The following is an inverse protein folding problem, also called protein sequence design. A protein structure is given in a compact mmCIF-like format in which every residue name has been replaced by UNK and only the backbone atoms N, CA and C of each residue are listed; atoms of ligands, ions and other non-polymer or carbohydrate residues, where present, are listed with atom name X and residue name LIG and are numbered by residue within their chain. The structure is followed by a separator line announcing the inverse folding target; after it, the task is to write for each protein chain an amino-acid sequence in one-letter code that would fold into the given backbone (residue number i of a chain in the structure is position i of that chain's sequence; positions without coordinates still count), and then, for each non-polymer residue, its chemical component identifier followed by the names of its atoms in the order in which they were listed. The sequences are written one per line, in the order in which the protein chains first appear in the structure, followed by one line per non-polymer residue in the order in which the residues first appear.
data_IF_780589910400
#
_entry.id   IF_780589910400
#
_cell.length_a   1.000
_cell.length_b   1.000
_cell.length_c   1.000
_cell.angle_alpha   90.00
_cell.angle_beta   90.00
_cell.angle_gamma   90.00
#
_symmetry.space_group_name_H-M   'P 1'
#
loop_
_entity.id
_entity.type
_entity.pdbx_description
1 polymer ?
#
# COMPACT_ATOMS: atom_id res chain seq x y z
N UNK A 1 48.98 9.55 -1.31
CA UNK A 1 49.50 10.88 -1.70
C UNK A 1 48.58 11.00 -3.14
N UNK A 2 48.07 12.39 -3.26
CA UNK A 2 47.41 13.27 -4.67
C UNK A 2 47.23 12.24 -6.09
N UNK A 3 48.51 11.73 -6.46
CA UNK A 3 48.65 10.70 -7.91
C UNK A 3 48.59 9.12 -7.34
N UNK A 4 48.05 9.19 -6.55
CA UNK A 4 48.24 7.24 -6.06
C UNK A 4 50.00 6.83 -5.54
N UNK A 5 50.69 7.52 -6.24
CA UNK A 5 51.94 7.32 -6.25
C UNK A 5 52.69 8.00 -4.89
N UNK A 6 53.95 7.85 -4.22
CA UNK A 6 54.84 8.62 -4.25
C UNK A 6 55.61 9.32 -4.79
N UNK A 7 55.81 10.56 -4.77
CA UNK A 7 56.76 11.81 -5.69
C UNK A 7 58.37 11.18 -5.35
N UNK A 8 58.83 10.48 -4.23
CA UNK A 8 60.15 9.81 -4.39
C UNK A 8 60.25 8.36 -4.80
N UNK A 9 59.07 7.98 -4.98
CA UNK A 9 58.78 6.11 -5.03
C UNK A 9 59.98 5.59 -6.00
N UNK A 10 60.94 4.85 -5.48
CA UNK A 10 61.88 3.95 -6.75
C UNK A 10 61.30 2.80 -6.96
N UNK A 11 62.46 1.82 -7.71
CA UNK A 11 61.79 0.59 -8.47
C UNK A 11 62.23 -0.60 -6.83
N UNK A 12 62.94 0.02 -5.86
CA UNK A 12 62.99 -0.89 -4.73
C UNK A 12 62.88 0.22 -3.37
N UNK A 13 63.22 -0.41 -2.34
CA UNK A 13 62.78 0.48 -1.57
C UNK A 13 64.33 1.21 -1.44
N UNK A 14 65.27 0.78 -1.53
CA UNK A 14 66.32 1.48 -1.66
C UNK A 14 66.58 2.88 -2.13
N UNK A 15 66.07 2.25 -3.86
CA UNK A 15 66.11 3.40 -4.79
C UNK A 15 65.45 4.63 -3.99
N UNK A 16 64.23 4.43 -3.30
CA UNK A 16 63.21 5.20 -2.58
C UNK A 16 63.40 6.33 -1.31
N UNK A 17 64.59 5.63 -0.72
CA UNK A 17 65.56 5.97 -0.12
C UNK A 17 66.59 6.98 -0.60
N UNK A 18 67.50 6.25 -1.58
CA UNK A 18 68.04 7.61 -1.91
C UNK A 18 67.32 8.30 -3.12
N UNK A 19 66.40 8.45 -3.38
CA UNK A 19 65.35 9.88 -4.15
C UNK A 19 65.03 10.23 -3.22
N UNK A 20 64.72 10.44 -1.72
CA UNK A 20 64.39 11.02 -1.16
C UNK A 20 65.57 11.75 -0.16
N UNK A 21 66.85 11.02 -0.07
CA UNK A 21 68.24 11.68 0.53
C UNK A 21 68.46 12.97 -0.67
N UNK A 22 68.36 12.61 -2.10
CA UNK A 22 69.05 13.44 -3.05
C UNK A 22 67.86 14.63 -3.64
N UNK A 23 66.77 14.32 -3.00
CA UNK A 23 65.70 15.53 -3.17
C UNK A 23 64.96 15.51 -4.77
N UNK A 24 65.12 13.74 -4.70
CA UNK A 24 64.82 13.49 -6.70
C UNK A 24 63.09 13.18 -6.39
N UNK A 25 62.62 14.48 -6.77
CA UNK A 25 61.11 13.70 -7.21
C UNK A 25 61.24 12.83 -9.05
N UNK A 26 60.61 11.48 -8.89
CA UNK A 26 60.51 11.07 -9.89
C UNK A 26 59.30 11.19 -10.46
N UNK A 27 58.26 11.46 -9.67
CA UNK A 27 57.08 11.93 -9.99
C UNK A 27 56.51 13.47 -9.80
N UNK A 28 56.86 14.40 -10.35
CA UNK A 28 56.48 15.83 -10.18
C UNK A 28 54.94 15.81 -10.18
N UNK A 29 54.71 16.62 -9.58
CA UNK A 29 52.99 17.50 -8.85
C UNK A 29 52.63 17.57 -10.50
N UNK A 30 51.61 17.00 -10.74
CA UNK A 30 50.43 16.80 -11.87
C UNK A 30 50.59 18.64 -12.49
N UNK A 31 50.14 18.97 -13.48
CA UNK A 31 50.13 20.31 -14.19
C UNK A 31 48.67 21.37 -13.64
N UNK A 32 47.86 20.53 -13.12
CA UNK A 32 46.54 21.15 -12.79
C UNK A 32 46.69 21.18 -11.52
N UNK A 33 47.70 21.29 -10.57
CA UNK A 33 48.17 21.90 -8.91
C UNK A 33 48.89 22.96 -9.26
N UNK A 34 48.38 23.83 -8.99
CA UNK A 34 48.88 25.47 -9.29
C UNK A 34 48.72 26.39 -8.49
N UNK A 35 49.25 28.00 -8.31
CA UNK A 35 49.40 28.54 -7.19
C UNK A 35 49.46 28.29 -5.80
N UNK A 36 49.10 28.80 -4.47
CA UNK A 36 49.34 28.29 -3.28
C UNK A 36 49.20 27.03 -2.88
N UNK A 37 48.30 26.31 -3.44
CA UNK A 37 48.24 24.52 -3.27
C UNK A 37 49.75 23.63 -3.85
N UNK A 38 50.04 24.25 -4.86
CA UNK A 38 51.13 23.48 -5.55
C UNK A 38 52.87 24.42 -4.67
N UNK A 39 52.02 25.11 -4.08
CA UNK A 39 53.55 25.67 -2.99
C UNK A 39 53.30 25.05 -1.40
N UNK A 40 52.37 24.59 -0.77
CA UNK A 40 51.85 24.36 0.16
C UNK A 40 52.47 23.10 0.50
N UNK A 41 52.19 22.17 -1.06
CA UNK A 41 52.80 20.74 -0.99
C UNK A 41 54.00 20.34 -1.11
N UNK A 42 55.02 21.72 -2.15
CA UNK A 42 56.41 21.47 -2.10
C UNK A 42 56.67 21.96 -0.95
N UNK A 43 56.47 22.55 0.26
CA UNK A 43 57.12 23.02 1.64
C UNK A 43 56.87 21.99 2.18
N UNK A 44 55.71 21.12 2.18
CA UNK A 44 55.13 19.77 3.01
C UNK A 44 56.68 18.77 2.32
N UNK A 45 57.63 18.72 1.09
CA UNK A 45 58.33 17.77 1.11
C UNK A 45 59.41 18.41 0.83
N UNK A 46 59.64 19.55 1.54
CA UNK A 46 61.05 19.74 2.17
C UNK A 46 61.72 18.70 2.61
N UNK A 47 63.21 18.77 2.04
CA UNK A 47 64.46 17.95 2.37
C UNK A 47 64.57 17.90 4.07
N UNK A 48 64.65 19.54 4.61
CA UNK A 48 65.27 19.35 5.49
C UNK A 48 63.51 20.11 6.53
N UNK A 49 63.90 18.73 7.43
CA UNK A 49 63.08 18.49 8.48
C UNK A 49 62.20 19.88 8.98
N UNK A 50 63.33 20.36 9.88
CA UNK A 50 63.17 21.44 10.13
C UNK A 50 62.73 22.77 9.54
N UNK A 51 62.63 22.86 8.23
CA UNK A 51 61.95 23.82 6.78
C UNK A 51 61.08 23.22 6.63
N UNK A 52 59.78 22.10 6.77
CA UNK A 52 58.67 21.37 7.08
C UNK A 52 57.72 22.52 7.52
N UNK A 53 56.34 22.85 7.18
CA UNK A 53 55.59 24.10 7.57
C UNK A 53 54.79 22.97 8.56
N UNK A 54 54.39 23.30 9.87
CA UNK A 54 53.66 22.45 10.88
C UNK A 54 52.36 23.01 10.45
N UNK A 55 51.24 22.11 11.66
CA UNK A 55 50.23 21.99 11.17
C UNK A 55 49.11 22.96 11.00
N UNK A 56 49.81 24.23 12.25
CA UNK A 56 49.29 25.33 12.10
C UNK A 56 49.54 26.42 10.91
N UNK A 57 50.97 26.54 10.85
CA UNK A 57 51.22 27.09 9.46
C UNK A 57 50.14 26.79 8.05
N UNK A 58 50.29 25.75 8.13
CA UNK A 58 49.30 24.93 6.82
C UNK A 58 47.82 25.41 6.80
N UNK A 59 46.97 25.37 8.14
CA UNK A 59 46.03 25.78 8.76
C UNK A 59 45.85 27.45 8.37
N UNK A 60 46.85 28.41 8.53
CA UNK A 60 46.17 29.57 8.66
C UNK A 60 46.67 29.97 7.30
N UNK A 61 47.17 29.13 6.24
CA UNK A 61 46.91 29.57 4.85
C UNK A 61 45.70 30.18 4.39
N UNK A 62 45.86 31.10 3.27
CA UNK A 62 44.12 31.94 2.63
C UNK A 62 43.53 30.49 2.43
N UNK A 63 44.43 29.82 1.51
CA UNK A 63 43.31 28.60 0.93
C UNK A 63 42.67 27.76 1.61
N UNK A 64 43.46 27.42 3.01
CA UNK A 64 42.80 26.63 3.94
C UNK A 64 41.44 27.06 4.97
N UNK A 65 41.39 28.37 5.16
CA UNK A 65 40.58 29.39 5.44
C UNK A 65 39.35 29.29 4.53
N UNK A 66 39.80 29.68 3.25
CA UNK A 66 38.73 29.54 2.24
C UNK A 66 38.10 28.77 2.17
N UNK A 67 38.92 27.50 1.80
CA UNK A 67 38.19 26.08 1.86
C UNK A 67 37.38 25.69 3.50
N UNK A 68 37.64 26.36 4.69
CA UNK A 68 37.27 26.22 6.57
C UNK A 68 35.45 26.79 5.89
N UNK A 69 35.90 27.93 5.46
CA UNK A 69 34.80 28.79 5.33
C UNK A 69 33.94 28.47 4.47
N UNK A 70 33.85 27.64 3.22
CA UNK A 70 33.20 27.12 2.07
C UNK A 70 32.47 25.81 2.89
N UNK A 71 33.75 24.57 3.90
CA UNK A 71 32.72 23.66 4.40
C UNK A 71 31.82 24.12 5.86
N UNK A 72 32.30 25.14 6.35
CA UNK A 72 31.36 26.06 7.16
C UNK A 72 29.31 26.38 6.54
N UNK A 73 30.08 26.98 5.30
CA UNK A 73 28.56 27.46 5.01
C UNK A 73 27.63 26.31 3.97
N UNK A 74 28.63 25.42 3.55
CA UNK A 74 27.92 24.15 3.24
C UNK A 74 27.20 23.49 4.64
N UNK A 75 28.15 23.17 5.42
CA UNK A 75 27.40 22.55 6.31
C UNK A 75 26.58 23.36 7.12
N UNK A 76 26.24 24.72 6.97
CA UNK A 76 25.13 25.54 7.58
C UNK A 76 24.00 25.26 6.48
N UNK A 77 24.40 25.23 5.00
CA UNK A 77 23.30 24.80 4.34
C UNK A 77 22.10 23.24 4.73
N UNK A 78 23.19 22.51 4.60
CA UNK A 78 22.47 21.25 5.10
C UNK A 78 21.85 21.29 6.33
N UNK A 79 22.63 21.76 7.58
CA UNK A 79 22.08 21.95 8.71
C UNK A 79 20.33 22.34 8.39
N UNK A 80 20.18 23.84 7.42
CA UNK A 80 19.18 23.81 6.82
C UNK A 80 18.01 23.49 6.25
N UNK A 81 18.57 22.77 5.27
CA UNK A 81 17.52 21.67 4.37
C UNK A 81 17.10 20.07 5.56
N UNK A 82 17.77 19.66 6.50
CA UNK A 82 17.94 18.61 7.25
C UNK A 82 16.33 19.33 8.36
N UNK A 83 16.82 20.42 8.97
CA UNK A 83 15.54 21.13 9.35
C UNK A 83 14.19 21.62 8.91
N UNK A 84 14.67 22.03 7.22
CA UNK A 84 13.08 22.05 6.47
C UNK A 84 12.65 20.46 6.02
N UNK A 85 13.41 19.85 5.64
CA UNK A 85 12.59 17.97 5.65
C UNK A 85 11.79 18.05 7.38
N UNK A 86 13.10 17.85 8.15
CA UNK A 86 11.72 17.33 9.65
C UNK A 86 10.48 18.02 9.69
N UNK A 87 10.90 19.35 9.68
CA UNK A 87 9.50 19.73 9.65
C UNK A 87 8.38 19.55 8.49
N UNK A 88 8.64 19.23 6.98
CA UNK A 88 7.88 18.91 5.89
C UNK A 88 7.85 17.26 6.89
N UNK A 89 8.32 16.19 7.27
CA UNK A 89 7.79 15.30 7.41
C UNK A 89 7.08 15.69 8.70
N UNK A 90 7.24 16.04 9.84
CA UNK A 90 5.90 16.09 10.64
C UNK A 90 4.63 17.23 10.56
N UNK A 91 4.90 17.99 9.42
CA UNK A 91 3.62 18.35 8.88
C UNK A 91 2.60 17.06 8.18
N UNK A 92 3.54 16.60 7.38
CA UNK A 92 2.95 15.05 6.30
C UNK A 92 2.34 14.44 7.67
N UNK A 93 2.60 14.03 8.95
CA UNK A 93 2.52 13.15 9.79
C UNK A 93 0.85 13.75 10.28
N UNK A 94 1.41 14.82 10.98
CA UNK A 94 -0.04 15.41 11.01
C UNK A 94 -1.14 15.39 10.23
N UNK A 95 -0.87 15.60 9.13
CA UNK A 95 -2.10 15.44 8.08
C UNK A 95 -2.27 14.18 8.07
N UNK A 96 -1.69 13.17 7.99
CA UNK A 96 -1.89 12.02 8.29
C UNK A 96 -2.70 11.15 9.19
N UNK A 97 -2.50 12.11 10.30
CA UNK A 97 -2.83 11.33 11.63
C UNK A 97 -4.41 11.92 12.05
N UNK A 98 -4.66 13.61 11.02
CA UNK A 98 -5.53 14.12 11.20
C UNK A 98 -7.02 13.59 10.10
N UNK A 99 -6.34 13.15 8.64
CA UNK A 99 -7.51 12.00 8.15
C UNK A 99 -7.74 10.77 8.47
N UNK A 100 -6.78 10.21 8.94
CA UNK A 100 -7.00 8.82 9.90
C UNK A 100 -8.16 9.00 10.78
N UNK A 101 -8.10 9.94 11.89
CA UNK A 101 -9.24 10.31 12.54
C UNK A 101 -10.55 10.86 11.88
N UNK A 102 -10.79 11.53 10.62
CA UNK A 102 -11.76 11.86 9.95
C UNK A 102 -12.64 10.52 9.30
N UNK A 103 -11.12 9.46 8.72
CA UNK A 103 -12.22 8.39 8.49
C UNK A 103 -12.50 7.20 9.15
N UNK A 104 -12.04 7.54 10.37
CA UNK A 104 -12.34 6.09 11.78
C UNK A 104 -14.12 7.37 12.36
N UNK A 105 -13.86 8.37 12.36
CA UNK A 105 -14.69 9.17 12.48
C UNK A 105 -16.13 8.96 11.41
N UNK A 106 -15.99 8.89 10.19
CA UNK A 106 -16.98 8.61 9.12
C UNK A 106 -17.28 7.26 9.07
N UNK A 107 -16.51 6.32 9.63
CA UNK A 107 -16.72 4.93 9.94
C UNK A 107 -17.89 4.67 10.89
N UNK A 108 -17.89 5.62 12.20
CA UNK A 108 -18.48 5.39 12.99
C UNK A 108 -20.02 5.60 13.50
N UNK A 109 -19.94 6.56 12.38
CA UNK A 109 -21.33 7.44 12.32
C UNK A 109 -22.15 6.85 11.05
N UNK A 110 -21.39 5.80 10.23
CA UNK A 110 -21.75 5.13 9.08
C UNK A 110 -22.21 3.51 10.17
N UNK A 111 -21.55 3.57 11.29
CA UNK A 111 -21.81 1.98 11.79
C UNK A 111 -23.25 2.58 12.91
N UNK A 112 -23.48 3.46 13.60
CA UNK A 112 -24.44 3.94 14.49
C UNK A 112 -25.74 3.91 13.41
N UNK A 113 -25.07 4.93 12.26
CA UNK A 113 -26.99 4.66 11.52
C UNK A 113 -27.45 3.74 11.15
N UNK A 114 -26.61 2.68 10.86
CA UNK A 114 -26.78 1.29 10.63
C UNK A 114 -27.54 0.33 11.82
N UNK A 115 -26.68 0.22 12.92
CA UNK A 115 -27.46 -0.19 14.30
C UNK A 115 -28.26 0.38 14.42
N UNK A 116 -29.06 1.98 14.11
CA UNK A 116 -30.20 1.81 14.22
C UNK A 116 -31.09 1.40 13.16
N UNK A 117 -30.81 1.32 11.66
CA UNK A 117 -31.66 0.72 10.91
C UNK A 117 -31.92 -0.53 11.44
N UNK A 118 -30.53 -1.46 11.91
CA UNK A 118 -31.55 -2.68 12.58
C UNK A 118 -32.15 -2.74 13.69
N UNK A 119 -32.34 -1.83 14.72
CA UNK A 119 -32.83 -1.73 15.78
C UNK A 119 -34.53 -1.28 15.55
N UNK A 120 -34.35 -0.48 14.52
CA UNK A 120 -35.89 -0.25 13.94
C UNK A 120 -36.68 -1.63 13.58
N UNK A 121 -35.76 -2.24 12.45
CA UNK A 121 -36.02 -3.65 12.00
C UNK A 121 -37.09 -5.11 12.91
N UNK A 122 -36.15 -4.80 14.12
CA UNK A 122 -36.37 -5.51 15.32
C UNK A 122 -38.04 -5.15 15.81
N UNK A 123 -38.17 -3.63 15.82
CA UNK A 123 -39.26 -3.70 16.40
C UNK A 123 -40.75 -3.02 15.41
N UNK A 124 -39.85 -2.94 14.33
CA UNK A 124 -41.25 -3.37 13.34
C UNK A 124 -41.56 -4.95 12.74
N UNK A 125 -42.78 -5.46 12.92
CA UNK A 125 -43.02 -7.14 12.52
C UNK A 125 -42.83 -6.98 10.97
N UNK A 126 -41.43 -7.18 10.26
CA UNK A 126 -41.11 -6.84 9.46
C UNK A 126 -41.89 -8.24 8.62
N UNK A 127 -42.93 -9.01 8.48
CA UNK A 127 -43.64 -9.68 7.68
C UNK A 127 -43.46 -9.43 5.90
N UNK A 128 -43.40 -7.91 5.45
CA UNK A 128 -42.95 -8.00 4.36
C UNK A 128 -41.30 -8.08 3.58
N UNK A 129 -41.98 -9.13 3.17
CA UNK A 129 -40.89 -10.05 2.23
C UNK A 129 -40.66 -8.72 1.05
N UNK A 130 -39.45 -8.56 0.77
CA UNK A 130 -38.69 -8.09 -0.28
C UNK A 130 -39.21 -8.38 -1.60
N UNK A 131 -40.01 -7.68 -2.80
CA UNK A 131 -40.15 -8.46 -3.81
C UNK A 131 -38.88 -7.86 -4.79
N UNK A 132 -38.04 -9.26 -4.95
CA UNK A 132 -36.37 -9.28 -5.44
C UNK A 132 -36.98 -8.39 -6.94
N UNK A 133 -38.13 -8.99 -7.95
CA UNK A 133 -38.13 -8.53 -9.09
C UNK A 133 -38.28 -6.72 -9.17
N UNK A 134 -39.11 -6.68 -8.21
CA UNK A 134 -39.70 -5.36 -8.09
C UNK A 134 -37.86 -4.34 -8.28
N UNK A 135 -37.07 -4.90 -7.11
CA UNK A 135 -35.82 -4.09 -6.39
C UNK A 135 -34.63 -4.28 -8.14
N UNK A 136 -34.55 -5.22 -8.58
CA UNK A 136 -34.21 -5.58 -9.68
C UNK A 136 -34.38 -4.23 -10.88
N UNK A 137 -35.71 -4.19 -10.80
CA UNK A 137 -36.58 -2.92 -12.34
C UNK A 137 -36.20 -1.88 -11.49
N UNK A 138 -36.20 -1.40 -10.30
CA UNK A 138 -35.85 -0.16 -9.74
C UNK A 138 -34.33 0.43 -10.14
N UNK A 139 -33.24 -0.26 -9.62
CA UNK A 139 -31.94 -0.41 -9.30
C UNK A 139 -31.86 -0.47 -11.17
N UNK A 140 -32.15 -1.09 -11.83
CA UNK A 140 -31.98 -0.79 -13.62
C UNK A 140 -32.59 0.06 -14.17
N UNK A 141 -33.52 0.91 -13.47
CA UNK A 141 -33.94 2.05 -13.74
C UNK A 141 -33.81 3.38 -14.46
N UNK A 142 -33.60 3.93 -15.36
CA UNK A 142 -33.03 5.09 -15.93
C UNK A 142 -33.28 6.32 -15.39
N UNK A 143 -32.15 6.83 -15.07
CA UNK A 143 -32.35 8.21 -14.17
C UNK A 143 -32.54 9.22 -15.40
N UNK A 144 -33.83 9.55 -16.25
CA UNK A 144 -34.09 9.84 -17.44
C UNK A 144 -35.14 10.88 -16.98
N UNK A 145 -35.26 12.11 -17.61
CA UNK A 145 -36.61 12.88 -17.67
C UNK A 145 -36.29 14.57 -17.09
N UNK A 146 -37.41 15.19 -16.67
CA UNK A 146 -36.56 16.13 -15.72
C UNK A 146 -35.95 15.98 -14.98
N UNK A 147 -35.21 17.31 -14.21
CA UNK A 147 -34.56 17.38 -12.71
C UNK A 147 -35.39 16.48 -11.66
N UNK A 148 -36.81 16.89 -10.97
CA UNK A 148 -37.38 16.40 -10.29
C UNK A 148 -37.60 14.92 -10.71
N UNK A 149 -38.05 13.89 -11.77
CA UNK A 149 -38.03 12.99 -12.10
C UNK A 149 -36.38 11.65 -11.78
N UNK A 150 -35.48 13.03 -12.21
CA UNK A 150 -34.37 12.08 -12.07
C UNK A 150 -33.54 12.25 -10.39
N UNK A 151 -34.65 13.06 -9.46
CA UNK A 151 -33.89 12.98 -8.15
C UNK A 151 -34.89 12.22 -7.46
N UNK A 152 -36.51 11.94 -8.37
CA UNK A 152 -37.50 11.38 -7.37
C UNK A 152 -37.11 9.36 -7.79
N UNK A 153 -36.23 9.29 -8.84
CA UNK A 153 -35.77 7.76 -9.33
C UNK A 153 -34.24 7.50 -8.64
N UNK A 154 -33.67 8.89 -7.99
CA UNK A 154 -32.40 8.24 -7.37
C UNK A 154 -33.08 7.94 -5.99
N UNK A 155 -33.86 8.57 -5.28
CA UNK A 155 -34.57 8.33 -4.16
C UNK A 155 -34.93 7.50 -3.98
N UNK A 156 -35.69 6.70 -4.83
CA UNK A 156 -36.30 5.00 -5.12
C UNK A 156 -35.13 4.49 -5.08
N UNK A 157 -34.02 4.60 -5.72
CA UNK A 157 -32.98 3.44 -5.67
C UNK A 157 -32.38 2.92 -4.12
N UNK A 158 -32.30 4.55 -3.57
CA UNK A 158 -31.49 4.67 -2.08
C UNK A 158 -32.54 4.03 -0.98
N UNK A 159 -33.62 3.86 -1.44
CA UNK A 159 -35.16 3.79 -0.52
C UNK A 159 -34.70 1.74 -0.72
N UNK A 160 -35.09 1.51 -1.82
CA UNK A 160 -34.55 -0.03 -2.48
C UNK A 160 -33.44 -0.76 -1.76
N UNK A 161 -32.05 0.15 -1.58
CA UNK A 161 -30.64 -0.35 -1.06
C UNK A 161 -31.04 -0.15 0.38
N UNK A 162 -31.62 0.51 0.95
CA UNK A 162 -31.84 0.25 2.21
C UNK A 162 -32.87 -0.62 2.71
N UNK A 163 -33.89 -0.86 2.00
CA UNK A 163 -34.87 -2.08 2.25
C UNK A 163 -34.10 -3.49 2.09
N UNK A 164 -33.06 -3.40 0.93
CA UNK A 164 -32.52 -4.64 0.88
C UNK A 164 -31.23 -4.89 2.72
N UNK A 165 -30.91 -3.73 2.89
CA UNK A 165 -29.65 -3.68 3.99
C UNK A 165 -30.50 -4.06 5.02
N UNK A 166 -31.49 -3.41 5.26
CA UNK A 166 -32.54 -3.80 6.60
C UNK A 166 -32.86 -5.40 6.58
N UNK A 167 -32.89 -5.92 5.21
CA UNK A 167 -33.55 -7.34 5.82
C UNK A 167 -32.30 -8.39 5.78
N UNK A 168 -31.37 -8.10 4.96
CA UNK A 168 -30.65 -9.08 5.15
C UNK A 168 -28.67 -8.83 5.99
N UNK A 169 -29.05 -7.36 6.60
CA UNK A 169 -27.78 -7.14 7.74
C UNK A 169 -27.96 -8.47 8.88
N UNK A 170 -26.48 -8.46 9.34
CA UNK A 170 -26.43 -9.91 9.54
C UNK A 170 -27.54 -10.83 10.17
N UNK A 171 -28.00 -11.02 9.17
CA UNK A 171 -28.81 -12.54 9.17
C UNK A 171 -28.06 -13.60 8.20
N UNK A 172 -28.28 -14.45 8.91
CA UNK A 172 -27.16 -15.79 8.78
C UNK A 172 -28.33 -16.61 7.95
N UNK A 173 -29.26 -16.30 6.42
CA UNK A 173 -30.28 -16.61 5.93
C UNK A 173 -29.79 -16.85 4.20
N UNK A 174 -29.04 -17.54 4.62
CA UNK A 174 -28.35 -18.29 2.76
C UNK A 174 -29.36 -18.45 1.77
N UNK A 175 -30.25 -19.61 2.30
CA UNK A 175 -31.47 -19.14 1.31
C UNK A 175 -32.16 -18.16 0.64
N UNK A 176 -32.40 -17.27 1.81
CA UNK A 176 -32.90 -15.56 1.22
C UNK A 176 -32.06 -14.78 0.10
N UNK A 177 -30.74 -15.32 0.35
CA UNK A 177 -29.70 -14.62 -0.73
C UNK A 177 -30.00 -15.05 -1.55
N UNK A 178 -29.87 -16.77 -1.75
CA UNK A 178 -29.67 -17.34 -2.80
C UNK A 178 -30.96 -17.09 -3.85
N UNK A 179 -32.26 -16.32 -3.41
CA UNK A 179 -33.42 -16.60 -4.11
C UNK A 179 -32.97 -15.07 -4.55
N UNK A 180 -32.77 -14.14 -3.55
CA UNK A 180 -32.16 -12.60 -4.10
C UNK A 180 -31.12 -12.81 -5.26
N UNK A 181 -30.14 -13.58 -4.97
CA UNK A 181 -29.29 -13.51 -6.09
C UNK A 181 -29.81 -14.12 -7.87
N UNK A 182 -31.00 -15.19 -7.55
CA UNK A 182 -31.09 -15.79 -8.63
C UNK A 182 -32.47 -14.83 -9.21
N UNK A 183 -32.77 -14.18 -8.44
CA UNK A 183 -34.26 -13.05 -8.93
C UNK A 183 -32.88 -11.95 -9.74
N UNK A 184 -31.78 -11.59 -9.67
CA UNK A 184 -30.92 -11.38 -10.62
C UNK A 184 -30.62 -9.52 -9.99
N UNK A 185 -31.28 -9.35 -8.60
CA UNK A 185 -30.39 -8.27 -7.86
C UNK A 185 -28.82 -7.88 -7.77
N UNK A 186 -27.91 -9.07 -7.96
CA UNK A 186 -26.51 -8.74 -7.88
C UNK A 186 -26.64 -8.34 -8.97
N UNK A 187 -26.88 -9.11 -10.47
CA UNK A 187 -26.43 -8.75 -11.61
C UNK A 187 -27.31 -6.90 -11.79
N UNK A 188 -28.35 -6.27 -11.37
CA UNK A 188 -28.46 -5.13 -11.65
C UNK A 188 -27.32 -4.13 -10.67
N UNK A 189 -26.95 -4.45 -9.17
CA UNK A 189 -25.69 -3.75 -8.68
C UNK A 189 -24.54 -3.69 -9.75
N UNK A 190 -24.35 -4.90 -10.17
CA UNK A 190 -23.02 -4.78 -11.06
C UNK A 190 -23.20 -4.16 -12.35
N UNK A 191 -24.04 -3.92 -13.05
CA UNK A 191 -24.31 -3.05 -13.73
C UNK A 191 -24.54 -1.86 -13.72
N UNK A 192 -24.75 -1.29 -12.42
CA UNK A 192 -25.17 -0.15 -11.83
C UNK A 192 -23.74 0.64 -11.35
N UNK A 193 -22.75 0.16 -11.25
CA UNK A 193 -21.18 -0.23 -10.27
C UNK A 193 -20.58 0.08 -11.93
N UNK A 194 -20.84 -0.67 -12.92
CA UNK A 194 -20.21 -0.63 -13.99
C UNK A 194 -20.45 0.56 -15.13
N UNK A 195 -21.36 0.78 -15.15
CA UNK A 195 -22.20 2.08 -16.19
C UNK A 195 -22.76 3.58 -15.54
N UNK A 196 -22.86 3.58 -14.47
CA UNK A 196 -22.90 4.77 -13.50
C UNK A 196 -21.57 6.11 -13.19
N UNK A 197 -21.66 7.19 -13.47
CA UNK A 197 -21.07 8.03 -12.80
C UNK A 197 -20.37 7.65 -11.71
N UNK A 198 -18.78 7.28 -11.60
CA UNK A 198 -18.42 7.06 -10.00
C UNK A 198 -19.00 7.61 -8.84
N UNK A 199 -18.87 8.99 -8.90
CA UNK A 199 -19.46 9.90 -8.06
C UNK A 199 -20.80 9.88 -7.46
N UNK A 200 -21.67 9.34 -8.33
CA UNK A 200 -22.54 9.01 -7.74
C UNK A 200 -23.47 7.78 -7.31
N UNK A 201 -22.55 6.78 -7.11
CA UNK A 201 -22.34 5.71 -6.37
C UNK A 201 -22.34 6.23 -4.87
N UNK A 202 -23.25 6.37 -4.14
CA UNK A 202 -23.47 6.74 -2.60
C UNK A 202 -22.96 5.37 -1.97
N UNK A 203 -22.64 5.78 -0.61
CA UNK A 203 -22.32 4.20 0.15
C UNK A 203 -23.33 3.09 0.31
N UNK A 204 -24.10 3.72 0.78
CA UNK A 204 -25.15 3.21 0.79
C UNK A 204 -25.51 1.59 -0.41
N UNK A 205 -25.42 2.11 -1.43
CA UNK A 205 -24.88 1.36 -2.67
C UNK A 205 -24.42 0.07 -2.57
N UNK A 206 -22.97 0.64 -1.96
CA UNK A 206 -21.73 -0.04 -2.10
C UNK A 206 -22.15 -0.89 -0.77
N UNK A 207 -22.85 -0.76 0.10
CA UNK A 207 -23.37 -1.65 1.78
C UNK A 207 -24.25 -2.83 1.17
N UNK A 208 -25.62 -2.01 0.19
CA UNK A 208 -26.39 -3.24 -0.31
C UNK A 208 -25.52 -3.90 -1.32
N UNK A 209 -25.19 -3.94 -1.75
CA UNK A 209 -24.00 -5.18 -2.54
C UNK A 209 -23.40 -6.07 -1.10
N UNK A 210 -22.85 -5.02 -0.01
CA UNK A 210 -21.69 -5.47 0.63
C UNK A 210 -22.47 -7.20 1.47
N UNK A 211 -23.98 -6.68 1.68
CA UNK A 211 -24.92 -7.07 2.79
C UNK A 211 -24.62 -8.61 2.32
N UNK A 212 -25.14 -8.93 0.95
CA UNK A 212 -25.07 -10.33 0.18
C UNK A 212 -23.50 -11.40 0.31
N UNK A 213 -22.55 -10.34 0.40
CA UNK A 213 -21.33 -11.08 0.86
C UNK A 213 -21.36 -11.59 2.26
N UNK A 214 -21.71 -11.05 3.28
CA UNK A 214 -21.63 -11.30 4.53
C UNK A 214 -22.99 -11.08 5.30
N UNK A 215 -23.55 -12.03 6.24
CA UNK A 215 -22.79 -13.43 6.70
C UNK A 215 -23.43 -13.98 5.66
N UNK A 216 -22.56 -14.91 5.15
CA UNK A 216 -22.53 -15.49 3.40
C UNK A 216 -21.98 -16.83 3.87
N UNK A 217 -22.44 -18.23 3.23
CA UNK A 217 -21.30 -19.08 3.30
C UNK A 217 -20.92 -19.25 1.89
N UNK A 218 -19.77 -20.35 1.42
CA UNK A 218 -19.42 -20.51 0.76
C UNK A 218 -20.15 -20.61 -0.88
N UNK A 219 -21.32 -21.11 -0.60
CA UNK A 219 -21.90 -21.77 -1.44
C UNK A 219 -23.07 -20.56 -2.43
N UNK A 220 -22.84 -19.21 -1.21
CA UNK A 220 -23.37 -18.23 -2.07
C UNK A 220 -22.50 -17.25 -2.00
N UNK A 221 -21.27 -17.02 -1.44
CA UNK A 221 -19.66 -16.73 -1.76
C UNK A 221 -19.51 -16.87 -3.61
N UNK A 222 -19.54 -18.53 -3.66
CA UNK A 222 -19.48 -19.51 -5.36
C UNK A 222 -20.33 -18.69 -6.07
N UNK A 223 -22.10 -18.73 -5.95
CA UNK A 223 -22.85 -18.44 -6.78
C UNK A 223 -22.78 -16.66 -6.90
N UNK A 224 -22.08 -15.89 -6.30
CA UNK A 224 -21.49 -14.63 -6.06
C UNK A 224 -20.58 -14.58 -7.45
N UNK A 225 -19.60 -15.50 -7.49
CA UNK A 225 -18.32 -15.33 -7.86
C UNK A 225 -19.01 -16.03 -9.90
N UNK A 226 -20.09 -16.89 -9.38
CA UNK A 226 -20.96 -16.49 -11.11
C UNK A 226 -21.33 -15.73 -11.90
N UNK A 227 -21.04 -14.68 -11.15
CA UNK A 227 -21.91 -13.13 -11.56
C UNK A 227 -21.02 -12.04 -11.89
N UNK A 228 -19.52 -12.92 -11.86
CA UNK A 228 -18.74 -12.19 -12.92
C UNK A 228 -18.21 -10.88 -12.09
N UNK A 229 -18.49 -10.57 -10.47
CA UNK A 229 -18.42 -9.21 -9.91
C UNK A 229 -17.15 -8.50 -9.77
N UNK A 230 -15.69 -9.38 -10.34
CA UNK A 230 -14.65 -8.07 -9.90
C UNK A 230 -14.28 -7.43 -10.80
N UNK A 231 -14.86 -7.44 -12.24
CA UNK A 231 -14.64 -5.65 -12.90
C UNK A 231 -15.56 -4.69 -12.37
N UNK A 232 -16.54 -4.86 -12.01
CA UNK A 232 -17.51 -3.87 -11.23
C UNK A 232 -16.99 -2.88 -10.20
N UNK A 233 -16.47 -3.95 -9.09
CA UNK A 233 -16.30 -3.61 -7.79
C UNK A 233 -14.67 -3.02 -7.91
N UNK A 234 -14.04 -3.76 -8.77
CA UNK A 234 -12.84 -3.18 -8.86
C UNK A 234 -12.75 -1.36 -9.47
N UNK A 235 -13.67 -1.49 -10.13
CA UNK A 235 -13.91 0.02 -10.41
C UNK A 235 -14.62 0.84 -9.40
N UNK A 236 -14.95 0.23 -8.53
CA UNK A 236 -15.03 1.05 -6.84
C UNK A 236 -14.11 1.06 -6.41
N UNK A 237 -12.86 0.88 -6.59
CA UNK A 237 -11.50 1.32 -5.85
C UNK A 237 -11.12 2.68 -6.01
N UNK A 238 -11.36 3.27 -7.23
CA UNK A 238 -11.64 4.54 -7.41
C UNK A 238 -12.04 5.21 -7.05
N UNK A 239 -13.18 5.47 -6.24
CA UNK A 239 -14.30 6.22 -5.99
C UNK A 239 -14.08 7.29 -5.06
N UNK A 240 -13.87 8.15 -4.97
CA UNK A 240 -13.07 9.11 -3.83
C UNK A 240 -13.84 9.29 -2.43
N UNK A 241 -15.12 8.91 -2.61
CA UNK A 241 -15.41 8.38 -0.50
C UNK A 241 -15.09 6.68 -0.27
N UNK A 242 -14.02 7.08 0.95
CA UNK A 242 -13.34 5.67 1.59
C UNK A 242 -14.48 4.44 1.75
N UNK A 243 -15.92 5.02 2.38
CA UNK A 243 -16.67 4.18 2.22
C UNK A 243 -17.14 2.99 1.33
N UNK A 244 -17.17 3.54 0.42
CA UNK A 244 -17.30 3.01 -1.21
C UNK A 244 -16.41 2.23 -1.09
N UNK A 245 -14.80 2.89 -1.16
CA UNK A 245 -13.76 2.16 -1.30
C UNK A 245 -14.14 0.56 -0.39
N UNK A 246 -13.55 0.87 0.71
CA UNK A 246 -14.05 -0.12 1.68
C UNK A 246 -14.73 -1.17 1.90
N UNK A 247 -16.28 -1.07 1.55
CA UNK A 247 -17.01 -1.94 0.90
C UNK A 247 -16.88 -2.66 0.01
N UNK A 248 -16.18 -2.05 -1.18
CA UNK A 248 -16.20 -3.24 -2.67
C UNK A 248 -15.25 -3.81 -1.67
N UNK A 249 -13.78 -3.65 -1.23
CA UNK A 249 -12.46 -4.30 -1.02
C UNK A 249 -13.06 -5.55 -0.02
N UNK A 250 -13.82 -5.17 1.21
CA UNK A 250 -14.60 -6.42 2.06
C UNK A 250 -15.13 -7.08 1.30
N UNK A 251 -16.44 -6.78 0.04
CA UNK A 251 -16.74 -7.33 -0.94
C UNK A 251 -16.02 -8.46 -1.88
N UNK A 252 -15.22 -8.09 -2.00
CA UNK A 252 -14.21 -8.52 -3.33
C UNK A 252 -13.59 -9.73 -2.38
N UNK A 253 -12.63 -9.70 -1.53
CA UNK A 253 -12.15 -10.43 -0.46
C UNK A 253 -13.19 -11.35 0.15
N UNK A 254 -14.85 -11.36 0.41
CA UNK A 254 -15.68 -12.25 0.48
C UNK A 254 -15.67 -13.25 -0.42
N UNK A 255 -15.71 -12.34 -1.50
CA UNK A 255 -15.88 -13.94 -2.82
C UNK A 255 -14.88 -14.12 -2.97
N UNK A 256 -13.62 -13.53 -2.76
CA UNK A 256 -12.37 -14.73 -2.76
C UNK A 256 -12.23 -15.51 -2.08
N UNK A 257 -12.65 -15.43 -0.40
CA UNK A 257 -12.20 -16.14 0.20
C UNK A 257 -13.46 -17.57 0.30
N UNK A 258 -14.59 -17.64 -0.51
CA UNK A 258 -15.24 -18.41 -1.24
C UNK A 258 -14.38 -19.37 -1.87
N UNK A 259 -13.61 -19.10 -2.54
CA UNK A 259 -12.67 -19.66 -3.83
C UNK A 259 -11.67 -20.52 -2.72
N UNK A 260 -10.70 -20.14 -1.60
CA UNK A 260 -10.29 -20.29 -0.84
C UNK A 260 -10.46 -21.17 -0.42
N UNK A 261 -11.34 -21.16 0.55
CA UNK A 261 -12.16 -22.42 1.66
C UNK A 261 -12.60 -23.91 1.03
N UNK A 262 -12.80 -23.53 -0.28
CA UNK A 262 -13.68 -24.23 -1.02
C UNK A 262 -12.45 -25.34 -2.11
N UNK A 263 -11.57 -24.83 -2.55
CA UNK A 263 -10.26 -25.72 -2.62
C UNK A 263 -9.14 -25.83 -2.27
N UNK A 264 -8.36 -26.74 -2.50
CA UNK A 264 -7.24 -27.21 -1.82
C UNK A 264 -6.04 -26.40 -1.90
N UNK A 265 -5.20 -26.23 -0.28
CA UNK A 265 -4.34 -25.04 -0.34
C UNK A 265 -3.31 -25.16 -1.38
N UNK A 266 -2.88 -26.28 -1.55
CA UNK A 266 -2.04 -26.37 -2.55
C UNK A 266 -2.08 -26.35 -3.81
N UNK A 267 -3.21 -26.08 -4.71
CA UNK A 267 -2.98 -25.30 -5.70
C UNK A 267 -3.65 -23.91 -5.58
N UNK A 268 -3.14 -23.68 -6.85
CA UNK A 268 -3.68 -21.81 -7.21
C UNK A 268 -4.67 -21.33 -7.17
N UNK A 269 -5.12 -20.10 -7.24
CA UNK A 269 -6.26 -19.82 -5.80
C UNK A 269 -7.53 -19.86 -7.37
N UNK A 270 -8.64 -20.11 -7.43
CA UNK A 270 -9.81 -20.58 -8.46
C UNK A 270 -10.04 -18.99 -9.17
N UNK A 271 -10.21 -17.99 -8.43
CA UNK A 271 -10.16 -16.74 -8.87
C UNK A 271 -9.52 -15.73 -9.28
N UNK A 272 -8.09 -16.45 -9.48
CA UNK A 272 -6.89 -15.41 -9.68
C UNK A 272 -7.22 -14.98 -11.06
N UNK A 273 -7.31 -16.09 -12.00
CA UNK A 273 -7.59 -15.47 -13.41
C UNK A 273 -8.78 -14.35 -13.92
N UNK A 274 -9.13 -14.42 -13.34
CA UNK A 274 -10.99 -13.55 -12.95
C UNK A 274 -10.52 -11.97 -12.47
N UNK A 275 -9.57 -11.90 -11.48
CA UNK A 275 -8.91 -10.87 -11.05
C UNK A 275 -7.76 -10.20 -11.91
N UNK A 276 -7.51 -11.03 -11.93
CA UNK A 276 -5.98 -10.22 -12.84
C UNK A 276 -6.55 -9.80 -14.37
N UNK A 277 -7.39 -10.38 -14.76
CA UNK A 277 -7.81 -9.87 -16.11
C UNK A 277 -8.52 -8.72 -16.26
N UNK A 278 -8.92 -7.91 -15.13
CA UNK A 278 -10.05 -6.70 -15.13
C UNK A 278 -8.83 -5.66 -14.25
N UNK A 279 -7.49 -6.11 -14.42
CA UNK A 279 -6.30 -5.49 -13.87
C UNK A 279 -6.61 -5.07 -12.26
N UNK A 280 -7.11 -6.23 -11.58
CA UNK A 280 -7.71 -6.05 -10.32
C UNK A 280 -6.46 -6.33 -9.58
N UNK A 281 -5.33 -6.96 -9.42
CA UNK A 281 -4.17 -7.07 -8.59
C UNK A 281 -3.59 -5.81 -8.75
N UNK A 282 -3.39 -4.59 -10.28
CA UNK A 282 -2.61 -3.48 -9.69
C UNK A 282 -3.04 -2.55 -9.33
N UNK A 283 -4.76 -2.52 -9.08
CA UNK A 283 -5.59 -1.90 -8.42
C UNK A 283 -5.36 -1.64 -6.91
N UNK A 284 -5.50 -3.01 -6.96
CA UNK A 284 -5.48 -3.50 -5.03
C UNK A 284 -4.49 -3.11 -4.35
N UNK A 285 -3.19 -3.64 -5.24
CA UNK A 285 -1.81 -3.33 -5.11
C UNK A 285 -1.66 -1.71 -4.47
N UNK A 286 -2.17 -0.62 -5.45
CA UNK A 286 -2.38 0.73 -5.96
C UNK A 286 -3.00 1.35 -4.64
N UNK A 287 -3.83 0.81 -4.07
CA UNK A 287 -4.28 1.50 -3.26
C UNK A 287 -3.78 0.70 -1.82
N UNK A 288 -3.26 -0.83 -1.97
CA UNK A 288 -2.58 -0.56 -0.24
C UNK A 288 -1.64 0.34 -0.13
N UNK A 289 -0.46 0.26 -1.48
CA UNK A 289 0.73 1.71 -1.44
C UNK A 289 0.14 2.99 -1.06
N UNK A 290 -1.05 3.37 -1.26
CA UNK A 290 -1.81 4.64 -1.07
C UNK A 290 -2.02 4.72 0.76
N UNK A 291 -2.26 3.42 0.89
CA UNK A 291 -2.63 3.19 2.72
C UNK A 291 -3.50 3.96 3.17
N UNK A 292 -4.60 4.25 2.47
CA UNK A 292 -5.37 5.66 2.91
C UNK A 292 -6.28 4.73 4.62
N UNK A 293 -6.52 3.45 4.85
CA UNK A 293 -7.50 3.15 5.71
C UNK A 293 -6.81 2.01 6.32
N UNK A 294 -6.81 1.78 7.67
CA UNK A 294 -5.47 1.21 7.60
C UNK A 294 -6.91 -0.60 7.45
N UNK A 295 -7.71 -0.89 8.04
CA UNK A 295 -8.94 -1.46 7.64
C UNK A 295 -8.75 -2.06 6.20
N UNK A 296 -8.75 -1.28 5.42
CA UNK A 296 -8.96 -1.66 4.12
C UNK A 296 -7.52 -2.06 3.40
N UNK A 297 -6.30 -1.58 4.29
CA UNK A 297 -4.86 -2.39 3.40
C UNK A 297 -4.83 -3.55 4.37
N UNK A 298 -5.43 -4.14 5.49
CA UNK A 298 -5.25 -5.02 6.04
C UNK A 298 -6.31 -6.98 5.33
N UNK A 299 -7.57 -5.84 4.57
CA UNK A 299 -8.14 -6.56 3.73
C UNK A 299 -7.36 -6.84 2.57
N UNK A 300 -6.44 -5.84 1.98
CA UNK A 300 -5.83 -5.96 0.93
C UNK A 300 -4.90 -7.05 0.66
N UNK A 301 -4.27 -7.18 1.90
CA UNK A 301 -2.91 -8.04 2.24
C UNK A 301 -3.46 -9.35 2.41
N UNK A 302 -4.61 -9.58 2.82
CA UNK A 302 -5.46 -11.24 2.83
C UNK A 302 -5.96 -11.66 1.76
N UNK A 303 -6.51 -10.27 0.54
CA UNK A 303 -6.93 -10.95 -0.83
C UNK A 303 -5.43 -11.29 -1.70
N UNK A 304 -4.33 -10.73 -1.15
CA UNK A 304 -2.75 -11.34 -2.01
C UNK A 304 -2.71 -12.44 -1.05
N UNK A 305 -2.68 -12.85 0.28
CA UNK A 305 -2.36 -13.61 0.43
C UNK A 305 -2.92 -14.89 0.30
N UNK A 306 -4.38 -14.57 -0.65
CA UNK A 306 -5.60 -15.71 -1.15
C UNK A 306 -5.45 -15.90 -2.11
N UNK A 307 -5.09 -15.04 -3.09
CA UNK A 307 -5.17 -14.61 -4.85
C UNK A 307 -3.49 -15.28 -5.13
N UNK A 308 -2.52 -15.33 -4.51
CA UNK A 308 -1.12 -15.94 -4.51
C UNK A 308 -0.87 -17.06 -3.78
N UNK A 309 -1.87 -17.62 -3.35
CA UNK A 309 -1.99 -19.09 -2.76
C UNK A 309 -1.25 -20.31 -3.85
N UNK A 310 0.03 -20.40 -3.03
CA UNK A 310 0.44 -21.45 -4.25
C UNK A 310 1.33 -21.04 -5.43
N UNK A 311 1.00 -19.85 -5.76
CA UNK A 311 1.42 -18.82 -6.74
C UNK A 311 2.65 -18.01 -5.96
N UNK A 312 3.76 -17.74 -6.71
CA UNK A 312 4.74 -16.99 -6.65
C UNK A 312 3.88 -15.35 -7.10
N UNK A 313 4.62 -14.26 -5.99
CA UNK A 313 4.29 -12.78 -6.36
C UNK A 313 5.09 -12.80 -7.32
N UNK A 314 5.09 -12.78 -9.01
CA UNK A 314 5.83 -12.09 -9.88
C UNK A 314 7.28 -10.71 -9.78
N UNK A 315 6.36 -10.11 -8.93
CA UNK A 315 7.09 -8.24 -8.81
C UNK A 315 7.59 -8.68 -7.63
N UNK A 316 9.12 -8.42 -7.31
CA UNK A 316 9.85 -8.69 -5.86
C UNK A 316 9.57 -7.42 -4.95
N UNK A 317 8.93 -6.03 -5.55
CA UNK A 317 8.72 -5.01 -4.63
C UNK A 317 7.53 -5.39 -4.03
N UNK A 318 6.55 -5.63 -4.77
CA UNK A 318 5.37 -6.15 -4.28
C UNK A 318 5.03 -7.03 -3.47
N UNK A 319 5.84 -8.20 -3.38
CA UNK A 319 6.05 -9.14 -2.91
C UNK A 319 6.84 -9.16 -1.22
N UNK A 320 7.19 -7.81 -1.36
CA UNK A 320 8.27 -7.65 0.07
C UNK A 320 7.49 -6.98 0.76
N UNK A 321 6.65 -5.84 0.11
CA UNK A 321 5.88 -4.99 0.79
C UNK A 321 4.60 -5.61 1.58
N UNK A 322 4.05 -6.62 0.65
CA UNK A 322 2.86 -7.68 0.88
C UNK A 322 3.56 -8.59 2.33
N UNK A 323 4.73 -8.97 1.95
CA UNK A 323 4.67 -10.05 3.29
C UNK A 323 5.25 -9.45 4.71
N UNK A 324 5.94 -8.52 4.35
CA UNK A 324 6.21 -7.64 5.47
C UNK A 324 5.50 -7.19 6.33
N UNK A 325 4.17 -6.57 5.83
CA UNK A 325 3.00 -6.05 6.19
C UNK A 325 2.40 -6.70 6.89
N UNK A 326 1.85 -8.11 5.98
CA UNK A 326 1.60 -9.46 7.04
C UNK A 326 1.91 -9.87 8.37
N UNK A 327 3.55 -10.03 8.33
CA UNK A 327 4.53 -10.26 8.91
C UNK A 327 4.18 -9.24 10.37
N UNK A 328 4.22 -7.94 9.90
CA UNK A 328 3.67 -6.87 11.04
C UNK A 328 2.46 -7.27 11.46
N UNK A 329 1.62 -7.44 11.14
CA UNK A 329 -0.16 -8.39 11.71
C UNK A 329 0.17 -8.78 12.16
N UNK A 330 0.55 -10.21 11.98
CA UNK A 330 0.81 -11.45 13.08
C UNK A 330 1.75 -11.08 14.05
N UNK A 331 2.01 -10.26 14.26
CA UNK A 331 3.32 -9.61 15.42
C UNK A 331 2.49 -9.04 16.81
N UNK A 332 1.95 -8.16 16.32
CA UNK A 332 0.84 -7.66 16.94
C UNK A 332 -0.42 -7.98 17.52
N UNK A 333 -0.47 -9.14 16.73
CA UNK A 333 -1.74 -10.42 17.16
C UNK A 333 -1.51 -11.05 18.15
N UNK A 334 -2.65 -10.89 19.25
CA UNK A 334 -2.66 -11.71 20.24
C UNK A 334 -3.42 -13.58 19.76
N UNK A 335 -4.28 -13.19 18.75
CA UNK A 335 -4.89 -14.24 18.14
C UNK A 335 -4.24 -15.28 17.25
N UNK A 336 -4.28 -16.68 17.35
CA UNK A 336 -3.55 -17.68 16.79
C UNK A 336 -4.00 -18.33 15.36
N UNK A 337 -5.12 -17.57 15.16
CA UNK A 337 -6.04 -17.83 13.88
C UNK A 337 -6.70 -16.34 13.58
N UNK A 338 -5.52 -15.60 13.49
CA UNK A 338 -6.01 -14.51 12.50
C UNK A 338 -5.76 -14.35 11.02
N UNK A 339 -6.52 -13.55 10.54
CA UNK A 339 -6.33 -13.81 8.75
C UNK A 339 -5.50 -13.34 8.02
N UNK A 340 -4.02 -13.05 8.82
CA UNK A 340 -2.74 -12.17 8.41
C UNK A 340 -2.15 -13.72 8.69
N UNK A 341 -1.99 -14.77 9.43
CA UNK A 341 -1.66 -15.88 9.69
C UNK A 341 -1.87 -16.37 8.66
N UNK A 342 -3.19 -16.61 8.08
CA UNK A 342 -3.77 -17.74 7.25
C UNK A 342 -3.38 -17.03 6.13
N UNK A 343 -3.07 -15.71 5.48
CA UNK A 343 -2.65 -15.66 4.27
C UNK A 343 -1.05 -15.44 4.18
N UNK A 344 -0.46 -15.58 5.26
CA UNK A 344 1.02 -16.04 5.13
C UNK A 344 1.40 -17.54 4.77
N UNK A 345 0.55 -18.37 5.19
CA UNK A 345 -0.03 -19.71 5.43
C UNK A 345 0.03 -20.12 3.70
N UNK A 346 -0.96 -19.19 3.28
CA UNK A 346 -1.48 -19.40 1.99
C UNK A 346 -0.36 -19.25 1.10
N UNK A 347 0.42 -18.10 1.31
CA UNK A 347 1.70 -17.47 0.24
C UNK A 347 2.70 -18.95 0.44
N UNK A 348 3.02 -18.92 1.41
CA UNK A 348 4.05 -19.75 1.88
C UNK A 348 4.10 -21.52 1.12
N UNK A 349 2.40 -21.76 0.54
CA UNK A 349 2.50 -22.57 -0.37
C UNK A 349 3.43 -22.75 -1.52
N UNK A 350 4.02 -21.22 -1.84
CA UNK A 350 4.97 -21.08 -3.13
C UNK A 350 6.19 -20.86 -2.15
N UNK A 351 7.41 -21.95 -2.85
CA UNK A 351 8.75 -21.41 -2.39
C UNK A 351 9.56 -20.29 -2.20
N UNK A 352 8.75 -19.45 -3.40
CA UNK A 352 9.93 -18.07 -3.35
C UNK A 352 8.92 -17.28 -2.62
N UNK A 353 8.06 -17.12 -2.39
CA UNK A 353 6.88 -16.43 -1.46
C UNK A 353 7.60 -17.10 0.03
N UNK A 354 7.51 -18.37 0.41
CA UNK A 354 8.11 -19.11 1.45
C UNK A 354 9.31 -18.41 1.72
N UNK A 355 10.72 -17.97 0.56
CA UNK A 355 11.74 -17.83 1.15
C UNK A 355 11.54 -16.34 1.47
N UNK A 356 10.87 -15.27 1.30
CA UNK A 356 10.83 -14.41 1.47
C UNK A 356 10.22 -14.15 2.98
N UNK A 357 9.16 -15.13 3.00
CA UNK A 357 8.64 -15.35 4.25
C UNK A 357 9.63 -15.72 5.55
N UNK A 358 10.51 -16.27 5.29
CA UNK A 358 11.56 -17.06 6.16
C UNK A 358 12.84 -16.47 6.33
N UNK A 359 12.92 -14.83 5.60
CA UNK A 359 13.73 -13.91 6.20
C UNK A 359 13.58 -13.35 7.50
N UNK A 360 15.21 -13.27 7.87
CA UNK A 360 14.93 -12.34 9.66
C UNK A 360 14.62 -13.98 10.84
N UNK A 361 14.88 -14.59 9.93
CA UNK A 361 14.36 -15.61 11.36
C UNK A 361 12.77 -15.77 11.46
N UNK A 362 11.92 -15.33 10.59
CA UNK A 362 10.70 -15.78 11.23
C UNK A 362 9.84 -17.02 10.72
N UNK A 363 9.22 -17.36 11.42
CA UNK A 363 8.77 -18.41 10.98
C UNK A 363 6.74 -18.36 11.03
N UNK A 364 7.22 -19.44 9.70
CA UNK A 364 5.57 -19.27 9.24
C UNK A 364 4.40 -19.85 10.80
N UNK A 365 3.61 -19.26 10.85
CA UNK A 365 2.68 -19.27 11.79
C UNK A 365 2.00 -20.71 11.20
N UNK A 366 2.17 -22.08 12.15
CA UNK A 366 1.58 -23.07 12.02
C UNK A 366 -0.22 -23.30 11.74
#
# INVERSE_FOLDING_TARGET
MLTGVHPYAGRTVNDTIENIKKGKMVVPLPDYIQGELKEMLMNMLNMDADKRPTAIELLDTELMQFQAQINKSRNEEIIQKNKDLEAKIRNLEIEKEGEKKRTDQAWLEMEEALRDIQTFNQMEDNTRQIDWLESKNILLGKERGTDSQIVENKKKKIEICQNIISQLIGKDDDEYRKIAIRSGVVDAFLRLFSTQQIESITPTFAWAFFVFTYPASDDIRLLLNEKKPYPALIRLLDHPNIIVIHRAVVSIQNIISGGSDTTPANQPHPHFQAVASCGGIEKLYSLFKRNIYVRSSNIIAFCFGDLYRAKEIPNSAMRKDIIAYLKAICIDSIWSNNPGQVALQNLAQNSVNRAEIEKDGFKIPE
#
